data_IF_610220814181
#
_entry.id   IF_610220814181
#
_cell.length_a   1.000
_cell.length_b   1.000
_cell.length_c   1.000
_cell.angle_alpha   90.00
_cell.angle_beta   90.00
_cell.angle_gamma   90.00
#
_symmetry.space_group_name_H-M   'P 1'
#
loop_
_entity.id
_entity.type
_entity.pdbx_description
1 polymer ?
#
# COMPACT_ATOMS: atom_id res chain seq x y z
N UNK A 1 -4.79 9.84 5.38
CA UNK A 1 -3.33 8.40 5.73
C UNK A 1 -3.31 7.07 5.79
N UNK A 2 -2.81 6.79 5.26
CA UNK A 2 -3.18 5.19 4.94
C UNK A 2 -1.76 4.62 5.23
N UNK A 3 -1.25 3.38 6.65
CA UNK A 3 -0.85 2.84 6.97
C UNK A 3 -1.11 1.31 6.20
N UNK A 4 0.28 0.94 6.17
CA UNK A 4 -0.35 -0.91 6.10
C UNK A 4 1.23 -1.15 5.89
N UNK A 5 1.05 -2.56 6.25
CA UNK A 5 1.46 -3.69 7.19
C UNK A 5 2.35 -4.25 6.29
N UNK A 6 2.28 -3.68 4.54
CA UNK A 6 2.66 -4.91 3.19
C UNK A 6 2.81 -3.80 2.47
N UNK A 7 4.00 -4.31 1.75
CA UNK A 7 4.70 -3.57 0.58
C UNK A 7 3.98 -3.99 -0.94
N UNK A 8 3.01 -4.73 -0.76
CA UNK A 8 2.34 -5.65 -1.84
C UNK A 8 3.64 -6.56 -2.29
N UNK A 9 4.65 -6.77 -1.90
CA UNK A 9 6.28 -7.92 -2.37
C UNK A 9 5.73 -8.76 -1.41
N UNK A 10 6.30 -8.88 -0.11
CA UNK A 10 6.19 -9.39 1.15
C UNK A 10 5.98 -11.02 0.67
N UNK A 11 6.61 -12.09 0.93
CA UNK A 11 5.75 -13.47 1.01
C UNK A 11 4.44 -14.02 2.18
N UNK A 12 4.86 -12.88 3.31
CA UNK A 12 4.32 -13.39 4.49
C UNK A 12 2.69 -13.26 4.21
N UNK A 13 2.76 -11.44 3.35
CA UNK A 13 1.56 -11.14 3.12
C UNK A 13 0.82 -11.74 1.94
N UNK A 14 1.58 -12.02 1.30
CA UNK A 14 0.91 -13.04 -0.17
C UNK A 14 0.65 -14.49 0.38
N UNK A 15 1.11 -14.94 1.26
CA UNK A 15 0.70 -16.12 1.29
C UNK A 15 -1.04 -16.18 1.92
N UNK A 16 -1.02 -14.94 3.21
CA UNK A 16 -2.61 -14.77 3.73
C UNK A 16 -3.44 -14.40 2.48
N UNK A 17 -3.24 -13.28 1.55
CA UNK A 17 -4.00 -13.38 0.35
C UNK A 17 -4.27 -14.46 0.09
N UNK A 18 -3.86 -15.49 -0.25
CA UNK A 18 -4.36 -16.61 -1.24
C UNK A 18 -5.06 -17.64 -0.12
N UNK A 19 -5.20 -17.26 0.97
CA UNK A 19 -6.19 -18.35 1.93
C UNK A 19 -7.47 -17.14 2.74
N UNK A 20 -7.57 -15.66 2.45
CA UNK A 20 -7.98 -14.93 3.01
C UNK A 20 -9.13 -14.41 1.94
N UNK A 21 -10.28 -14.75 1.49
CA UNK A 21 -11.26 -14.58 0.69
C UNK A 21 -11.77 -12.79 0.73
N UNK A 22 -10.82 -12.12 -0.69
CA UNK A 22 -11.45 -10.69 -0.42
C UNK A 22 -10.27 -9.73 0.31
N UNK A 23 -9.36 -10.67 0.47
CA UNK A 23 -7.89 -10.03 0.87
C UNK A 23 -7.01 -9.37 -0.30
N UNK A 24 -6.82 -8.04 -0.74
CA UNK A 24 -5.86 -8.04 -1.65
C UNK A 24 -4.48 -6.84 -1.27
N UNK A 25 -3.05 -7.38 -1.21
CA UNK A 25 -1.99 -6.84 -1.07
C UNK A 25 -1.49 -6.13 -2.20
N UNK A 26 -1.76 -4.30 -1.76
CA UNK A 26 -1.34 -3.20 -3.12
C UNK A 26 -0.14 -3.23 -2.43
N UNK A 27 0.75 -2.37 -3.74
CA UNK A 27 2.21 -2.28 -3.92
C UNK A 27 1.70 -0.38 -3.83
N UNK A 28 3.07 -0.04 -3.61
CA UNK A 28 2.57 1.57 -3.17
C UNK A 28 2.52 2.60 -4.19
N UNK A 29 2.91 1.70 -5.37
CA UNK A 29 2.42 2.48 -6.91
C UNK A 29 1.29 1.92 -6.94
N UNK A 30 0.02 1.18 -6.69
CA UNK A 30 -0.91 1.16 -6.87
C UNK A 30 -1.83 1.69 -6.34
N UNK A 31 -1.69 1.88 -5.09
CA UNK A 31 -1.99 2.72 -3.66
C UNK A 31 -1.99 4.50 -4.43
N UNK A 32 -0.97 4.79 -5.06
CA UNK A 32 -0.21 6.39 -5.39
C UNK A 32 -1.64 6.52 -6.79
N UNK A 33 -1.86 5.50 -7.61
CA UNK A 33 -2.55 5.53 -8.58
C UNK A 33 -3.97 5.77 -7.97
N UNK A 34 -4.48 4.98 -7.51
CA UNK A 34 -5.97 4.99 -7.00
C UNK A 34 -6.16 6.13 -6.20
N UNK A 35 -5.16 6.97 -5.62
CA UNK A 35 -5.01 8.12 -5.03
C UNK A 35 -5.49 9.39 -5.73
N UNK A 36 -4.72 9.40 -7.04
CA UNK A 36 -4.47 9.83 -8.50
C UNK A 36 -6.22 9.86 -9.24
N UNK A 37 -6.31 8.93 -9.13
CA UNK A 37 -7.56 8.91 -9.71
C UNK A 37 -8.76 9.09 -8.95
N UNK A 38 -8.57 9.13 -7.52
CA UNK A 38 -9.38 9.59 -6.63
C UNK A 38 -9.91 11.47 -6.37
N UNK A 39 -8.28 11.86 -7.52
CA UNK A 39 -8.54 13.20 -7.40
C UNK A 39 -7.43 14.16 -6.65
N UNK A 40 -6.76 13.01 -5.52
CA UNK A 40 -5.46 13.75 -4.54
C UNK A 40 -4.08 13.91 -5.45
N UNK A 41 -4.02 15.07 -4.89
CA UNK A 41 -2.92 16.22 -6.04
C UNK A 41 -1.84 16.02 -5.31
N UNK A 42 -1.65 16.58 -4.14
CA UNK A 42 -0.05 16.18 -3.08
C UNK A 42 -0.03 14.39 -2.68
N UNK A 43 1.02 13.41 -3.08
CA UNK A 43 1.40 12.30 -2.49
C UNK A 43 2.48 12.19 -1.87
N UNK A 44 2.89 11.74 -0.77
CA UNK A 44 3.91 11.48 0.02
C UNK A 44 3.98 9.83 0.32
N UNK A 45 5.02 9.23 0.06
CA UNK A 45 5.24 7.92 0.26
C UNK A 45 6.33 7.20 1.23
N UNK A 46 6.37 6.96 2.40
CA UNK A 46 7.71 5.90 3.19
C UNK A 46 7.22 4.93 3.02
N UNK A 47 8.79 4.01 3.32
CA UNK A 47 8.78 2.59 3.23
C UNK A 47 9.54 2.70 4.27
N UNK A 48 9.44 1.70 5.07
CA UNK A 48 10.78 1.36 6.32
C UNK A 48 11.87 0.89 5.58
N UNK A 49 12.84 1.44 5.99
CA UNK A 49 13.81 0.52 5.42
C UNK A 49 14.30 -0.99 5.32
N UNK A 50 13.68 -1.41 6.58
CA UNK A 50 13.79 -2.66 6.26
C UNK A 50 12.53 -3.85 6.32
N UNK A 51 11.56 -3.54 6.51
CA UNK A 51 10.24 -3.75 7.00
C UNK A 51 9.18 -3.65 5.75
N UNK A 52 8.61 -4.54 5.55
CA UNK A 52 7.35 -3.88 4.41
C UNK A 52 6.22 -2.97 4.24
N UNK A 53 6.87 -2.68 5.49
CA UNK A 53 5.71 -1.35 5.97
C UNK A 53 5.73 0.36 5.34
N UNK A 54 4.71 0.20 4.97
CA UNK A 54 4.45 1.82 4.25
C UNK A 54 3.67 2.39 4.72
N UNK A 55 3.91 3.41 4.54
CA UNK A 55 2.80 4.77 4.69
C UNK A 55 2.67 5.96 3.50
N UNK A 56 1.48 5.93 3.59
CA UNK A 56 0.87 6.88 2.25
C UNK A 56 0.28 8.15 2.80
N UNK A 57 0.84 9.59 2.54
CA UNK A 57 0.06 10.56 2.83
C UNK A 57 -0.33 11.21 1.72
N UNK A 58 -1.61 11.54 1.74
CA UNK A 58 -2.47 12.01 0.38
C UNK A 58 -3.26 13.88 0.65
N UNK A 59 -3.28 14.50 0.53
CA UNK A 59 -4.01 15.51 0.33
C UNK A 59 -4.42 16.14 -1.05
N UNK A 60 -6.11 15.93 -0.98
CA UNK A 60 -6.27 16.48 -2.06
C UNK A 60 -6.51 18.40 -2.85
#
# INVERSE_FOLDING_TARGET
>A
MIVNESDGTDEASLKFEKIIDGMTCHTVTEIEGALKDAGFSKIKTAHHESKPWITVIAEK
#
